data_IF_397740825429
#
_entry.id   IF_397740825429
#
_cell.length_a   1.000
_cell.length_b   1.000
_cell.length_c   1.000
_cell.angle_alpha   90.00
_cell.angle_beta   90.00
_cell.angle_gamma   90.00
#
_symmetry.space_group_name_H-M   'P 1'
#
loop_
_entity.id
_entity.type
_entity.pdbx_description
1 polymer ?
#
# COMPACT_ATOMS: atom_id res chain seq x y z
N UNK A 1 57.47 2.51 -7.23
CA UNK A 1 56.16 3.45 -6.82
C UNK A 1 55.06 2.92 -7.55
N UNK A 2 54.98 1.74 -8.25
CA UNK A 2 53.71 1.35 -8.82
C UNK A 2 52.93 0.74 -7.31
N UNK A 3 53.46 -0.12 -6.34
CA UNK A 3 52.80 -0.64 -5.17
C UNK A 3 52.28 0.45 -4.20
N UNK A 4 52.48 1.78 -4.54
CA UNK A 4 51.88 2.77 -3.58
C UNK A 4 50.58 3.17 -4.31
N UNK A 5 51.08 3.22 -5.49
CA UNK A 5 49.59 3.58 -6.70
C UNK A 5 48.63 3.12 -6.24
N UNK A 6 48.57 1.73 -6.79
CA UNK A 6 47.62 0.22 -6.54
C UNK A 6 46.78 0.65 -5.35
N UNK A 7 47.76 0.80 -4.22
CA UNK A 7 47.28 0.45 -2.68
C UNK A 7 46.44 1.53 -2.60
N UNK A 8 46.76 2.99 -2.90
CA UNK A 8 45.76 4.29 -3.07
C UNK A 8 44.61 4.12 -3.69
N UNK A 9 44.87 3.63 -5.17
CA UNK A 9 43.39 3.61 -5.78
C UNK A 9 42.75 2.38 -5.18
N UNK A 10 43.01 1.33 -4.99
CA UNK A 10 42.28 0.35 -4.42
C UNK A 10 41.49 1.07 -3.04
N UNK A 11 42.36 1.62 -1.98
CA UNK A 11 41.70 2.27 -1.16
C UNK A 11 41.03 3.50 -1.49
N UNK A 12 40.63 4.11 -2.12
CA UNK A 12 39.73 5.51 -3.28
C UNK A 12 38.85 4.76 -3.02
N UNK A 13 38.88 3.37 -3.98
CA UNK A 13 37.59 2.78 -4.60
C UNK A 13 37.24 1.95 -3.12
N UNK A 14 37.35 1.96 -2.74
CA UNK A 14 36.84 1.47 -1.39
C UNK A 14 36.38 2.48 -0.37
N UNK A 15 36.76 3.21 -0.54
CA UNK A 15 35.64 4.87 -0.16
C UNK A 15 34.92 5.19 -0.97
N UNK A 16 34.76 5.32 -2.19
CA UNK A 16 33.92 4.99 -2.98
C UNK A 16 32.98 4.50 -3.16
N UNK A 17 33.09 2.95 -2.87
CA UNK A 17 32.00 1.93 -2.52
C UNK A 17 31.05 2.64 -1.39
N UNK A 18 32.14 2.65 -0.17
CA UNK A 18 31.40 3.47 1.34
C UNK A 18 30.75 4.19 1.70
N UNK A 19 30.91 5.33 0.81
CA UNK A 19 30.42 6.59 0.54
C UNK A 19 28.96 6.42 -0.21
N UNK A 20 28.96 5.45 -1.10
CA UNK A 20 27.77 5.43 -1.88
C UNK A 20 27.22 4.60 -1.80
N UNK A 21 27.18 3.32 -1.01
CA UNK A 21 26.53 2.65 0.07
C UNK A 21 25.75 3.38 1.11
N UNK A 22 26.39 3.94 1.60
CA UNK A 22 26.06 5.03 2.99
C UNK A 22 25.05 6.12 2.20
N UNK A 23 24.76 6.66 1.25
CA UNK A 23 24.48 7.35 0.81
C UNK A 23 22.86 6.97 0.14
N UNK A 24 22.92 5.24 -0.70
CA UNK A 24 21.62 5.22 -0.61
C UNK A 24 20.71 4.57 0.29
N UNK A 25 22.09 3.89 1.64
CA UNK A 25 21.00 3.73 2.37
C UNK A 25 20.64 4.94 3.46
N UNK A 26 21.16 6.34 3.55
CA UNK A 26 20.53 7.51 3.56
C UNK A 26 19.44 8.38 3.03
N UNK A 27 19.58 8.08 1.72
CA UNK A 27 18.33 8.02 0.89
C UNK A 27 16.93 6.98 0.73
N UNK A 28 17.35 5.58 1.26
CA UNK A 28 16.38 4.95 1.56
C UNK A 28 16.02 5.26 3.22
N UNK A 29 16.41 5.80 3.93
CA UNK A 29 16.03 5.89 5.35
C UNK A 29 14.89 7.42 4.98
N UNK A 30 15.55 8.07 3.98
CA UNK A 30 14.72 9.55 3.72
C UNK A 30 13.13 8.98 3.42
N UNK A 31 13.70 8.04 2.34
CA UNK A 31 12.58 7.57 1.71
C UNK A 31 11.44 7.16 2.76
N UNK A 32 12.02 5.91 3.33
CA UNK A 32 10.74 5.91 4.44
C UNK A 32 10.44 6.46 5.51
N UNK A 33 11.13 7.84 5.84
CA UNK A 33 10.73 9.35 6.95
C UNK A 33 10.25 9.96 5.61
N UNK A 34 10.48 10.14 4.87
CA UNK A 34 9.43 10.91 4.08
C UNK A 34 8.20 10.38 3.60
N UNK A 35 7.75 9.01 3.50
CA UNK A 35 6.53 8.31 4.14
C UNK A 35 6.10 8.31 5.30
N UNK A 36 7.14 8.59 6.19
CA UNK A 36 6.23 7.97 8.23
C UNK A 36 6.15 9.72 8.51
N UNK A 37 6.98 11.05 7.59
CA UNK A 37 6.65 12.39 8.50
C UNK A 37 5.36 12.92 8.03
N UNK A 38 4.71 12.03 6.97
CA UNK A 38 3.55 12.26 6.28
C UNK A 38 2.67 11.97 7.66
N UNK A 39 2.57 11.29 8.55
CA UNK A 39 1.60 10.54 9.39
C UNK A 39 2.23 10.45 10.62
N UNK A 40 2.84 11.64 11.25
CA UNK A 40 2.50 12.03 13.11
C UNK A 40 1.18 12.47 13.18
N UNK A 41 0.32 11.61 13.29
CA UNK A 41 -1.09 11.69 13.25
C UNK A 41 -2.04 12.04 12.07
N UNK A 42 -3.08 11.44 11.95
CA UNK A 42 -3.86 11.74 11.04
C UNK A 42 -4.12 11.54 9.91
N UNK A 43 -4.54 10.04 9.92
CA UNK A 43 -4.79 9.42 8.14
C UNK A 43 -6.48 9.63 8.07
N UNK A 44 -7.71 10.64 8.49
CA UNK A 44 -8.42 11.04 7.89
C UNK A 44 -8.33 12.19 6.52
N UNK A 45 -7.52 12.56 6.27
CA UNK A 45 -7.29 13.61 5.27
C UNK A 45 -7.50 13.28 3.83
N UNK A 46 -7.29 11.69 3.43
CA UNK A 46 -7.25 11.42 2.19
C UNK A 46 -8.72 11.15 1.84
N UNK A 47 -9.31 12.12 0.62
CA UNK A 47 -10.42 12.52 -0.17
C UNK A 47 -10.43 11.10 -0.86
N UNK A 48 -11.69 10.58 0.27
CA UNK A 48 -12.50 9.08 -0.33
C UNK A 48 -12.71 8.70 -1.76
N UNK A 49 -13.07 9.55 -3.09
CA UNK A 49 -12.64 9.19 -4.18
C UNK A 49 -11.61 9.09 -4.88
N UNK A 50 -10.65 9.63 -3.78
CA UNK A 50 -8.88 9.43 -4.70
C UNK A 50 -8.66 7.76 -3.71
N UNK A 51 -9.30 7.25 -2.91
CA UNK A 51 -9.31 6.24 -2.35
C UNK A 51 -9.57 5.32 -3.34
N UNK A 52 -11.27 5.53 -3.44
CA UNK A 52 -11.63 4.37 -4.45
C UNK A 52 -11.31 4.19 -5.99
N UNK A 53 -10.35 5.50 -6.21
CA UNK A 53 -9.64 5.44 -7.80
C UNK A 53 -8.21 4.33 -7.53
N UNK A 54 -7.73 4.69 -6.48
CA UNK A 54 -6.88 3.78 -6.30
C UNK A 54 -7.05 1.97 -6.39
N UNK A 55 -8.40 1.94 -5.66
CA UNK A 55 -8.44 0.58 -5.42
C UNK A 55 -9.03 0.12 -6.90
N UNK A 56 -9.78 0.74 -7.43
CA UNK A 56 -10.06 0.40 -9.07
C UNK A 56 -8.84 0.24 -10.26
N UNK A 57 -8.03 0.79 -9.65
CA UNK A 57 -6.67 0.92 -10.38
C UNK A 57 -6.05 -0.21 -9.82
N UNK A 58 -5.61 -0.68 -8.68
CA UNK A 58 -5.30 -2.37 -8.46
C UNK A 58 -5.80 -3.21 -8.67
N UNK A 59 -7.45 -2.84 -8.68
CA UNK A 59 -8.56 -4.12 -8.93
C UNK A 59 -7.90 -4.44 -10.98
N UNK A 60 -7.60 -3.46 -11.87
CA UNK A 60 -7.17 -3.06 -12.78
C UNK A 60 -5.94 -3.82 -13.15
N UNK A 61 -4.76 -3.75 -12.38
CA UNK A 61 -3.49 -4.05 -12.47
C UNK A 61 -3.27 -5.39 -11.92
N UNK A 62 -4.24 -5.81 -10.98
CA UNK A 62 -4.22 -7.61 -10.99
C UNK A 62 -4.99 -8.17 -11.82
N UNK A 63 -5.24 -7.70 -12.90
CA UNK A 63 -6.49 -8.29 -14.27
C UNK A 63 -7.88 -8.65 -13.75
N UNK A 64 -8.60 -7.83 -12.26
CA UNK A 64 -9.78 -8.10 -12.20
C UNK A 64 -10.79 -7.43 -12.69
N UNK A 65 -11.18 -7.36 -13.84
CA UNK A 65 -11.98 -6.65 -14.17
C UNK A 65 -13.80 -6.66 -13.48
N UNK A 66 -13.91 -5.86 -12.89
CA UNK A 66 -15.21 -5.05 -12.03
C UNK A 66 -15.72 -4.33 -13.56
N UNK A 67 -17.27 -4.79 -13.18
CA UNK A 67 -18.43 -3.93 -14.30
C UNK A 67 -19.54 -3.40 -13.14
N UNK A 68 -20.03 -2.21 -13.63
CA UNK A 68 -21.00 -1.42 -13.03
C UNK A 68 -20.84 -1.21 -11.23
N UNK A 69 -19.19 -1.15 -10.93
CA UNK A 69 -18.91 -1.04 -9.67
C UNK A 69 -19.37 0.07 -8.99
N UNK A 70 -19.78 -0.10 -7.48
CA UNK A 70 -20.49 0.99 -6.58
C UNK A 70 -20.04 0.41 -5.33
N UNK A 71 -19.22 1.84 -4.67
CA UNK A 71 -18.61 1.66 -3.19
C UNK A 71 -20.17 1.77 -2.32
N UNK A 72 -20.01 0.52 -1.59
CA UNK A 72 -21.36 0.86 -0.51
C UNK A 72 -21.15 0.76 0.48
N UNK A 73 -21.88 1.47 1.20
CA UNK A 73 -22.11 2.15 2.65
C UNK A 73 -20.68 3.40 2.76
N UNK A 74 -20.15 3.33 3.63
CA UNK A 74 -19.44 4.41 4.45
C UNK A 74 -18.12 3.99 4.48
N UNK A 75 -16.94 4.23 4.10
CA UNK A 75 -15.47 3.53 3.76
C UNK A 75 -15.50 3.85 5.59
N UNK A 76 -14.89 2.66 6.40
CA UNK A 76 -14.49 2.17 7.81
C UNK A 76 -13.01 2.78 8.21
N UNK A 77 -12.75 3.63 8.88
CA UNK A 77 -11.37 3.57 9.40
C UNK A 77 -11.10 2.96 10.73
N UNK A 78 -10.30 2.08 10.32
CA UNK A 78 -9.19 1.34 11.66
C UNK A 78 -7.94 2.02 12.40
N UNK A 79 -8.07 2.34 13.38
CA UNK A 79 -7.02 2.85 14.03
C UNK A 79 -6.17 1.61 14.38
N UNK A 80 -4.94 1.76 14.16
CA UNK A 80 -4.03 0.59 14.19
C UNK A 80 -2.70 0.92 13.78
N UNK A 81 -1.66 0.20 14.37
CA UNK A 81 0.09 0.73 14.20
C UNK A 81 0.31 1.35 13.11
N UNK A 82 -0.17 1.12 11.72
CA UNK A 82 -0.20 1.87 10.42
C UNK A 82 -1.78 2.22 10.07
N UNK A 83 -2.96 2.44 10.73
CA UNK A 83 -4.38 2.37 9.98
C UNK A 83 -4.83 2.04 9.03
N UNK A 84 -6.06 1.85 8.82
CA UNK A 84 -6.35 1.44 7.23
C UNK A 84 -7.91 1.67 7.01
N UNK A 85 -8.18 2.22 5.88
CA UNK A 85 -9.72 2.31 5.58
C UNK A 85 -9.67 0.49 5.34
N UNK A 86 -11.55 0.47 5.58
CA UNK A 86 -12.01 -0.36 4.64
C UNK A 86 -13.07 -0.33 3.75
N UNK A 87 -13.01 -0.86 2.68
CA UNK A 87 -14.13 -0.24 1.70
C UNK A 87 -15.05 -1.39 1.28
N UNK A 88 -16.26 -1.81 1.40
CA UNK A 88 -17.11 -2.43 0.64
C UNK A 88 -17.43 -1.68 -1.02
N UNK A 89 -17.41 -2.63 -1.71
CA UNK A 89 -17.74 -2.64 -3.16
C UNK A 89 -18.52 -3.69 -3.83
N UNK A 90 -19.48 -3.77 -4.34
CA UNK A 90 -20.70 -4.47 -5.14
C UNK A 90 -20.43 -3.99 -6.65
N UNK A 91 -20.15 -5.01 -7.55
CA UNK A 91 -19.79 -5.36 -8.83
C UNK A 91 -20.66 -6.21 -9.42
N UNK A 92 -20.91 -6.03 -10.56
CA UNK A 92 -21.68 -7.12 -11.51
C UNK A 92 -21.41 -8.79 -10.99
N UNK A 93 -20.19 -8.91 -10.63
CA UNK A 93 -19.01 -10.43 -10.54
C UNK A 93 -19.30 -10.58 -9.37
N UNK A 94 -20.37 -9.42 -8.16
CA UNK A 94 -20.19 -10.01 -6.87
C UNK A 94 -19.68 -8.92 -5.87
N UNK A 95 -19.77 -9.09 -4.85
CA UNK A 95 -19.40 -8.19 -3.58
C UNK A 95 -18.08 -8.51 -2.95
N UNK A 96 -17.14 -7.21 -2.73
CA UNK A 96 -15.84 -7.63 -2.32
C UNK A 96 -15.46 -6.23 -1.50
N UNK A 97 -14.85 -6.91 -0.35
CA UNK A 97 -14.08 -6.15 0.67
C UNK A 97 -12.93 -5.58 -0.26
N UNK A 98 -12.30 -4.39 0.36
CA UNK A 98 -10.59 -4.15 0.08
C UNK A 98 -10.57 -3.52 1.50
N UNK A 99 -9.17 -3.23 1.88
CA UNK A 99 -8.20 -2.59 2.48
C UNK A 99 -7.40 -1.65 2.09
N UNK A 100 -7.30 -0.56 2.11
CA UNK A 100 -6.10 0.35 1.88
C UNK A 100 -5.40 1.17 3.02
N UNK A 101 -4.30 1.04 3.01
CA UNK A 101 -3.40 1.80 3.86
C UNK A 101 -3.17 3.41 4.32
N UNK A 102 -3.07 3.87 5.29
CA UNK A 102 -3.08 5.42 4.96
C UNK A 102 -1.89 5.94 4.43
N UNK A 103 -0.81 4.87 3.76
CA UNK A 103 0.25 5.10 2.54
C UNK A 103 -0.78 5.01 1.46
N UNK A 104 -1.82 4.73 0.87
CA UNK A 104 -2.38 4.51 -0.37
C UNK A 104 -2.30 3.41 -0.46
N UNK A 105 -1.73 2.52 -0.21
CA UNK A 105 -1.24 1.02 -1.11
C UNK A 105 -2.39 0.22 -0.16
N UNK A 106 -3.04 -0.81 -1.64
CA UNK A 106 -4.25 -1.62 -1.22
C UNK A 106 -3.69 -2.90 -0.39
N UNK A 107 -4.31 -3.16 0.35
CA UNK A 107 -3.56 -3.94 1.51
C UNK A 107 -4.28 -5.50 1.49
N UNK A 108 -5.49 -5.76 1.23
CA UNK A 108 -6.13 -6.90 0.79
C UNK A 108 -7.46 -6.49 -0.17
N UNK A 109 -7.65 -7.15 -0.63
CA UNK A 109 -8.94 -7.26 -1.99
C UNK A 109 -8.89 -8.57 -1.64
N UNK A 110 -10.86 -8.67 -1.21
CA UNK A 110 -11.27 -10.29 -1.80
C UNK A 110 -12.88 -10.16 -1.65
N UNK A 111 -13.30 -11.19 -2.08
CA UNK A 111 -14.77 -11.34 -2.23
C UNK A 111 -15.25 -12.26 -1.08
N UNK A 112 -17.06 -10.99 -0.79
CA UNK A 112 -17.56 -11.65 -0.08
C UNK A 112 -18.27 -12.81 -0.42
N UNK A 113 -17.96 -13.64 0.51
CA UNK A 113 -19.11 -15.22 0.57
C UNK A 113 -19.76 -14.43 1.11
N UNK A 114 -21.20 -14.11 0.71
CA UNK A 114 -22.12 -14.04 1.65
C UNK A 114 -22.93 -15.83 1.84
N UNK A 115 -23.08 -16.09 3.06
CA UNK A 115 -23.18 -17.39 4.31
C UNK A 115 -24.60 -17.61 3.17
N UNK A 116 -25.14 -18.62 3.07
CA UNK A 116 -26.67 -18.60 2.15
C UNK A 116 -27.41 -19.06 3.66
N UNK A 117 -28.43 -17.74 3.26
CA UNK A 117 -29.67 -17.61 5.04
C UNK A 117 -30.11 -18.60 5.49
N UNK A 118 -29.73 -18.46 6.76
CA UNK A 118 -30.28 -20.15 7.37
C UNK A 118 -31.38 -20.50 6.57
N UNK A 119 -32.07 -21.70 6.77
CA UNK A 119 -33.62 -22.38 6.17
C UNK A 119 -34.32 -22.01 7.47
N UNK A 120 -35.65 -20.87 6.72
CA UNK A 120 -36.45 -20.87 7.83
C UNK A 120 -37.14 -21.75 8.16
N UNK A 121 -38.15 -21.33 9.20
CA UNK A 121 -38.83 -22.21 9.79
C UNK A 121 -39.52 -23.34 8.92
N UNK A 122 -39.84 -24.49 9.15
CA UNK A 122 -40.78 -25.76 8.22
C UNK A 122 -42.32 -24.93 8.64
N UNK A 123 -43.14 -24.67 7.89
CA UNK A 123 -44.31 -24.40 7.44
C UNK A 123 -45.30 -25.57 8.40
#
# INVERSE_FOLDING_TARGET
MTSKILRYTVRSMLWLVATTTVLVLLLFVLLMFARYEKDEGSCPDAPVGELEAKILAFAKEQGISLTDVRFTGTPRYHAGTLGWWGFDLSAREGDYVTTIDCTGRVSGFGTIQRLPDPPGPPK
#
